data_IF_861963603884
#
_entry.id   IF_861963603884
#
_cell.length_a   1.000
_cell.length_b   1.000
_cell.length_c   1.000
_cell.angle_alpha   90.00
_cell.angle_beta   90.00
_cell.angle_gamma   90.00
#
_symmetry.space_group_name_H-M   'P 1'
#
loop_
_entity.id
_entity.type
_entity.pdbx_description
1 polymer ?
#
# COMPACT_ATOMS: atom_id res chain seq x y z
N UNK A 1 8.14 -1.85 20.08
CA UNK A 1 7.34 -0.76 20.09
C UNK A 1 5.93 -0.93 21.17
N UNK A 2 4.81 -0.39 21.70
CA UNK A 2 3.56 -0.46 22.08
C UNK A 2 2.55 -0.65 20.73
N UNK A 3 1.54 -1.29 20.41
CA UNK A 3 0.21 -1.21 19.72
C UNK A 3 0.21 0.33 19.24
N UNK A 4 0.30 0.18 18.06
CA UNK A 4 -1.00 1.62 18.00
C UNK A 4 -1.62 2.28 18.38
N UNK A 5 -1.32 3.19 18.58
CA UNK A 5 -2.52 4.39 19.52
C UNK A 5 -3.58 5.22 18.66
N UNK A 6 -4.49 5.00 18.96
CA UNK A 6 -5.24 5.76 18.13
C UNK A 6 -6.42 6.16 18.92
N UNK A 7 -7.11 7.75 18.76
CA UNK A 7 -8.35 7.74 19.34
C UNK A 7 -9.65 8.29 18.52
N UNK A 8 -10.57 7.91 19.39
CA UNK A 8 -12.13 8.13 18.79
C UNK A 8 -12.04 9.73 17.97
N UNK A 9 -11.21 10.15 18.37
CA UNK A 9 -11.45 11.57 17.89
C UNK A 9 -10.79 11.51 16.44
N UNK A 10 -9.55 11.05 16.27
CA UNK A 10 -8.33 10.53 14.91
C UNK A 10 -9.93 9.77 13.86
N UNK A 11 -10.46 8.76 14.40
CA UNK A 11 -11.35 8.03 13.47
C UNK A 11 -12.82 8.79 13.21
N UNK A 12 -13.15 10.14 14.15
CA UNK A 12 -14.04 10.42 14.04
C UNK A 12 -13.34 11.54 12.38
N UNK A 13 -12.02 12.02 12.69
CA UNK A 13 -11.71 13.10 12.05
C UNK A 13 -11.28 12.57 10.46
N UNK A 14 -11.08 11.58 10.35
CA UNK A 14 -10.89 10.36 9.13
C UNK A 14 -11.93 10.08 8.42
N UNK A 15 -13.55 10.36 9.26
CA UNK A 15 -14.89 10.11 8.76
C UNK A 15 -14.73 8.37 8.91
N UNK A 16 -14.56 7.52 9.25
CA UNK A 16 -14.91 6.38 9.65
C UNK A 16 -16.41 5.76 10.02
N UNK A 17 -16.99 6.87 10.75
CA UNK A 17 -18.24 6.57 11.75
C UNK A 17 -19.19 6.98 10.07
N UNK A 18 -18.83 7.56 9.03
CA UNK A 18 -20.18 7.65 7.69
C UNK A 18 -19.79 5.76 7.39
N UNK A 19 -21.31 5.61 7.32
CA UNK A 19 -21.52 4.14 6.26
C UNK A 19 -22.44 4.77 5.19
N UNK A 20 -23.07 3.70 4.57
CA UNK A 20 -24.17 4.27 3.10
C UNK A 20 -24.94 4.46 3.39
N UNK A 21 -25.98 4.63 2.39
CA UNK A 21 -26.84 5.32 2.61
C UNK A 21 -28.29 4.25 3.16
N UNK A 22 -29.02 4.83 4.17
CA UNK A 22 -30.15 4.05 4.34
C UNK A 22 -31.00 2.62 3.47
N UNK A 23 -30.80 2.62 1.59
CA UNK A 23 -31.32 1.54 1.47
C UNK A 23 -30.54 0.79 1.05
N UNK A 24 -29.37 0.96 1.20
CA UNK A 24 -28.00 -0.02 0.90
C UNK A 24 -27.40 -1.07 2.09
N UNK A 25 -28.28 -0.58 3.18
CA UNK A 25 -27.78 -1.51 4.40
C UNK A 25 -28.19 -2.86 4.44
N UNK A 26 -27.17 -3.45 5.27
CA UNK A 26 -27.38 -5.14 5.52
C UNK A 26 -27.97 -4.83 6.89
N UNK A 27 -29.25 -6.15 6.87
CA UNK A 27 -29.61 -5.93 8.76
C UNK A 27 -29.04 -6.11 9.92
N UNK A 28 -27.81 -7.23 9.26
CA UNK A 28 -26.74 -8.34 10.25
C UNK A 28 -26.07 -6.93 10.81
N UNK A 29 -25.50 -5.90 10.43
CA UNK A 29 -24.91 -4.93 10.33
C UNK A 29 -25.45 -4.12 11.61
N UNK A 30 -27.28 -4.08 11.65
CA UNK A 30 -27.88 -3.20 12.95
C UNK A 30 -26.94 -3.23 14.16
N UNK A 31 -26.40 -4.29 14.39
CA UNK A 31 -25.95 -4.31 16.02
C UNK A 31 -24.47 -3.19 16.41
N UNK A 32 -24.26 -2.90 14.79
CA UNK A 32 -22.80 -2.02 14.59
C UNK A 32 -23.07 -0.75 14.19
N UNK A 33 -24.18 -0.22 13.86
CA UNK A 33 -25.13 0.92 13.32
C UNK A 33 -25.54 1.65 14.57
N UNK A 34 -25.13 2.99 14.69
CA UNK A 34 -25.75 3.74 15.74
C UNK A 34 -26.98 4.46 15.42
N UNK A 35 -26.78 4.81 14.47
CA UNK A 35 -28.55 5.65 13.90
C UNK A 35 -28.44 5.67 12.34
N UNK A 36 -29.27 6.62 11.51
CA UNK A 36 -28.73 7.69 10.47
C UNK A 36 -29.78 8.18 10.71
N UNK A 37 -28.46 9.85 9.56
CA UNK A 37 -28.27 10.91 10.13
C UNK A 37 -28.68 11.62 8.19
N UNK A 38 -29.19 12.31 8.04
CA UNK A 38 -29.13 12.89 6.53
C UNK A 38 -29.30 11.32 5.38
N UNK A 39 -30.19 10.37 5.71
CA UNK A 39 -29.67 9.26 4.64
C UNK A 39 -29.09 8.65 5.05
N UNK A 40 -28.08 8.70 5.38
CA UNK A 40 -26.95 8.26 5.51
C UNK A 40 -26.46 6.98 7.25
N UNK A 41 -26.22 6.23 7.50
CA UNK A 41 -25.73 5.45 8.30
C UNK A 41 -24.89 5.96 9.24
N UNK A 42 -24.80 5.82 10.34
CA UNK A 42 -23.57 6.17 11.37
C UNK A 42 -23.02 5.32 12.26
N UNK A 43 -21.75 4.69 12.16
CA UNK A 43 -21.42 3.64 12.68
C UNK A 43 -20.64 3.65 14.48
N UNK A 44 -21.17 3.02 14.98
CA UNK A 44 -20.94 3.00 16.13
C UNK A 44 -19.55 3.30 16.80
N UNK A 45 -18.74 4.03 16.68
CA UNK A 45 -17.42 4.17 16.91
C UNK A 45 -16.61 3.38 18.27
N UNK A 46 -17.75 3.29 19.22
CA UNK A 46 -17.53 2.51 20.85
C UNK A 46 -16.83 1.35 20.30
N UNK A 47 -17.92 0.97 19.36
CA UNK A 47 -17.39 -0.72 19.26
C UNK A 47 -16.48 -0.91 17.97
N UNK A 48 -16.22 -0.04 17.29
CA UNK A 48 -15.35 0.25 16.39
C UNK A 48 -13.87 0.62 16.74
N UNK A 49 -13.48 0.54 18.55
CA UNK A 49 -11.97 1.06 18.69
C UNK A 49 -11.62 -0.24 19.26
N UNK A 50 -12.85 -0.73 19.88
CA UNK A 50 -11.98 -2.04 20.63
C UNK A 50 -11.98 -3.11 19.58
N UNK A 51 -12.52 -3.04 18.75
CA UNK A 51 -12.53 -4.51 17.77
C UNK A 51 -11.68 -3.95 16.67
N UNK A 52 -11.32 -2.68 16.51
CA UNK A 52 -9.78 -2.14 15.60
C UNK A 52 -8.57 -2.85 16.52
N UNK A 53 -8.81 -2.44 17.78
CA UNK A 53 -7.14 -2.96 18.61
C UNK A 53 -7.08 -4.17 18.86
N UNK A 54 -8.67 -4.83 18.77
CA UNK A 54 -8.14 -6.78 18.44
C UNK A 54 -7.74 -7.12 16.99
N UNK A 55 -8.25 -6.25 15.93
CA UNK A 55 -7.68 -6.82 14.79
C UNK A 55 -6.57 -6.70 14.15
N UNK A 56 -5.19 -4.95 14.83
CA UNK A 56 -4.43 -5.00 14.82
C UNK A 56 -3.77 -5.39 15.82
N UNK A 57 -4.01 -6.11 17.37
CA UNK A 57 -3.13 -6.84 17.76
C UNK A 57 -2.92 -8.09 17.21
N UNK A 58 -4.04 -8.81 16.51
CA UNK A 58 -3.98 -10.41 15.70
C UNK A 58 -3.08 -9.69 15.07
N UNK A 59 -3.01 -8.69 14.00
CA UNK A 59 -1.99 -8.78 13.27
C UNK A 59 -0.62 -8.45 13.74
N UNK A 60 -0.02 -7.86 14.73
CA UNK A 60 0.92 -8.04 15.65
C UNK A 60 1.50 -8.87 15.75
N UNK A 61 0.32 -9.64 16.60
CA UNK A 61 0.70 -11.33 17.03
C UNK A 61 1.12 -12.41 16.25
N UNK A 62 0.59 -12.36 15.00
CA UNK A 62 0.65 -12.99 13.69
C UNK A 62 2.25 -12.69 13.22
N UNK A 63 2.08 -11.91 13.24
CA UNK A 63 3.92 -10.87 12.76
C UNK A 63 4.65 -11.80 13.70
N UNK A 64 4.52 -11.21 14.51
CA UNK A 64 5.25 -11.59 16.20
C UNK A 64 6.03 -13.53 16.00
N UNK A 65 5.08 -13.84 15.38
CA UNK A 65 5.17 -15.61 15.25
C UNK A 65 5.80 -15.72 13.97
N UNK A 66 6.75 -15.03 12.98
CA UNK A 66 6.67 -15.04 12.01
C UNK A 66 5.87 -15.46 10.75
N UNK A 67 4.65 -15.12 11.10
CA UNK A 67 3.35 -15.31 10.30
C UNK A 67 3.59 -13.81 9.21
N UNK A 68 2.59 -14.36 7.99
CA UNK A 68 2.44 -13.32 7.09
C UNK A 68 1.32 -13.18 7.20
N UNK A 69 0.86 -11.68 7.03
CA UNK A 69 -0.39 -10.75 6.78
C UNK A 69 -0.55 -9.85 5.00
N UNK A 70 -1.44 -10.57 4.60
CA UNK A 70 -1.84 -10.29 3.35
C UNK A 70 -2.91 -9.00 3.37
N UNK A 71 -2.74 -7.97 2.83
CA UNK A 71 -3.29 -6.83 2.75
C UNK A 71 -4.11 -7.07 1.27
N UNK A 72 -5.71 -6.74 1.21
CA UNK A 72 -6.26 -6.99 0.05
C UNK A 72 -6.92 -5.52 0.36
N UNK A 73 -7.32 -5.08 -1.49
CA UNK A 73 -8.25 -3.92 -1.36
C UNK A 73 -8.33 -3.15 -2.63
N UNK A 74 -9.08 -4.21 -3.58
CA UNK A 74 -9.29 -3.76 -5.09
C UNK A 74 -10.17 -2.34 -5.24
N UNK A 75 -10.72 -1.89 -4.25
CA UNK A 75 -10.87 -0.85 -4.43
C UNK A 75 -10.52 0.70 -4.95
N UNK A 76 -10.77 1.48 -5.85
CA UNK A 76 -9.64 2.55 -6.64
C UNK A 76 -8.78 3.47 -5.37
N UNK A 77 -10.14 3.69 -3.99
CA UNK A 77 -9.59 4.56 -3.38
C UNK A 77 -8.54 3.95 -2.59
N UNK A 78 -8.36 2.55 -2.29
CA UNK A 78 -7.64 1.58 -1.13
C UNK A 78 -6.16 1.20 -2.02
N UNK A 79 -6.05 1.44 -3.36
CA UNK A 79 -5.33 0.81 -4.50
C UNK A 79 -3.83 0.89 -4.07
N UNK A 80 -3.76 2.27 -3.77
CA UNK A 80 -2.27 2.86 -3.35
C UNK A 80 -1.94 2.73 -2.00
N UNK A 81 -3.13 3.21 -1.04
CA UNK A 81 -2.72 2.67 0.07
C UNK A 81 -2.62 1.84 0.93
N UNK A 82 -2.92 0.78 0.13
CA UNK A 82 -2.45 -0.63 0.31
C UNK A 82 -1.59 -1.20 -0.10
N UNK A 83 -0.89 -0.65 -0.84
CA UNK A 83 0.44 -1.36 -1.69
C UNK A 83 1.31 -0.22 -1.27
N UNK A 84 1.05 0.90 -0.55
CA UNK A 84 2.29 1.45 -0.21
C UNK A 84 2.77 1.04 1.55
N UNK A 85 1.60 0.56 2.06
CA UNK A 85 1.28 0.34 3.57
C UNK A 85 1.94 -0.67 3.73
N UNK A 86 1.80 -1.88 2.62
CA UNK A 86 2.07 -3.16 3.01
C UNK A 86 3.99 -2.72 2.53
N UNK A 87 4.06 -1.92 1.57
CA UNK A 87 5.97 -2.11 1.14
C UNK A 87 6.33 -1.58 2.37
N UNK A 88 5.66 -0.36 2.89
CA UNK A 88 6.61 -0.23 4.28
C UNK A 88 6.94 -0.78 5.52
N UNK A 89 5.77 -1.71 5.84
CA UNK A 89 5.47 -2.87 6.68
C UNK A 89 6.31 -3.96 6.12
N UNK A 90 7.00 -4.19 5.03
CA UNK A 90 7.61 -5.26 4.48
C UNK A 90 6.89 -6.52 4.60
N UNK A 91 5.15 -6.22 4.18
CA UNK A 91 4.21 -7.23 4.18
C UNK A 91 3.68 -7.27 2.59
N UNK A 92 2.76 -8.54 2.59
CA UNK A 92 2.15 -8.51 0.86
C UNK A 92 0.87 -7.60 0.86
N UNK A 93 0.98 -7.64 -0.27
CA UNK A 93 -0.88 -7.02 -1.03
C UNK A 93 -1.33 -7.31 -2.21
N UNK A 94 -2.91 -7.29 -2.37
CA UNK A 94 -3.17 -7.41 -3.36
C UNK A 94 -4.03 -5.97 -3.63
N UNK A 95 -3.83 -4.99 -4.68
CA UNK A 95 -4.34 -4.03 -4.76
C UNK A 95 -5.03 -3.67 -6.28
N UNK A 96 -4.69 -4.33 -7.55
CA UNK A 96 -5.32 -4.39 -8.33
C UNK A 96 -6.49 -5.06 -8.31
N UNK A 97 -6.85 -6.78 -8.63
CA UNK A 97 -7.74 -7.78 -8.81
C UNK A 97 -7.22 -8.86 -7.83
N UNK A 98 -8.72 -9.76 -7.20
CA UNK A 98 -8.59 -11.23 -6.34
C UNK A 98 -8.42 -11.97 -8.07
N UNK A 99 -7.57 -12.74 -8.34
CA UNK A 99 -8.19 -13.98 -9.08
C UNK A 99 -8.36 -14.99 -8.52
N UNK A 100 -9.76 -15.65 -8.82
CA UNK A 100 -9.71 -16.94 -7.81
C UNK A 100 -9.06 -17.91 -8.19
N UNK A 101 -9.10 -18.46 -6.73
CA UNK A 101 -8.02 -19.45 -6.24
C UNK A 101 -6.70 -18.89 -5.88
N UNK A 102 -6.93 -18.07 -5.70
CA UNK A 102 -5.50 -17.19 -5.30
C UNK A 102 -4.66 -17.77 -4.07
N UNK A 103 -5.96 -18.36 -3.00
CA UNK A 103 -4.94 -19.07 -1.88
C UNK A 103 -5.46 -20.49 -2.01
N UNK A 104 -6.58 -21.04 -2.64
CA UNK A 104 -7.06 -21.98 -2.65
C UNK A 104 -6.54 -23.23 -3.70
N UNK A 105 -6.00 -22.84 -4.90
CA UNK A 105 -5.01 -23.07 -5.82
C UNK A 105 -3.65 -22.34 -6.17
N UNK A 106 -2.74 -22.23 -4.83
CA UNK A 106 -1.74 -21.92 -4.83
C UNK A 106 -0.27 -22.42 -5.87
N UNK A 107 -0.82 -23.36 -5.90
CA UNK A 107 0.52 -24.03 -7.28
C UNK A 107 0.08 -23.73 -8.31
N UNK A 108 -0.73 -23.50 -8.72
CA UNK A 108 -1.32 -22.52 -10.08
C UNK A 108 -0.68 -21.42 -10.42
N UNK A 109 -0.95 -20.46 -9.03
CA UNK A 109 -0.38 -18.79 -8.87
C UNK A 109 0.48 -19.26 -8.63
N UNK A 110 2.03 -20.20 -7.48
CA UNK A 110 3.01 -20.04 -8.23
C UNK A 110 3.38 -20.44 -9.14
N UNK A 111 3.18 -20.85 -10.31
CA UNK A 111 3.66 -20.81 -11.83
C UNK A 111 3.65 -20.02 -12.15
N UNK A 112 2.55 -18.63 -12.47
CA UNK A 112 1.99 -17.58 -12.79
C UNK A 112 2.90 -16.68 -12.31
N UNK A 113 3.35 -16.75 -11.15
CA UNK A 113 4.62 -16.10 -10.30
C UNK A 113 6.17 -16.71 -10.64
N UNK A 114 6.27 -17.75 -10.99
CA UNK A 114 7.54 -17.98 -11.49
C UNK A 114 7.92 -17.75 -12.73
N UNK A 115 6.71 -17.90 -13.69
CA UNK A 115 6.29 -16.77 -15.18
C UNK A 115 6.69 -15.55 -14.46
N UNK A 116 6.35 -14.76 -14.01
CA UNK A 116 6.67 -13.32 -14.14
C UNK A 116 8.08 -13.27 -13.68
N UNK A 117 8.75 -14.01 -12.95
CA UNK A 117 10.22 -13.55 -12.36
C UNK A 117 10.89 -14.11 -13.80
N UNK A 118 10.56 -14.48 -14.55
CA UNK A 118 11.18 -15.78 -15.79
C UNK A 118 11.21 -14.53 -16.94
N UNK A 119 9.96 -13.32 -16.83
CA UNK A 119 9.98 -12.52 -17.55
C UNK A 119 10.71 -11.59 -17.38
N UNK A 120 10.49 -10.91 -16.09
CA UNK A 120 11.51 -9.74 -15.99
C UNK A 120 13.05 -10.35 -16.24
N UNK A 121 13.55 -11.40 -15.29
CA UNK A 121 14.90 -12.09 -16.18
C UNK A 121 15.46 -11.48 -17.34
N UNK A 122 13.97 -12.32 -18.18
CA UNK A 122 14.82 -12.00 -19.77
C UNK A 122 14.75 -10.83 -20.37
N UNK A 123 13.37 -10.35 -20.14
CA UNK A 123 13.17 -8.68 -20.09
C UNK A 123 14.78 -7.73 -19.51
N UNK A 124 15.65 -8.00 -18.53
CA UNK A 124 15.93 -7.49 -17.83
C UNK A 124 17.29 -7.76 -18.64
N UNK A 125 17.88 -9.11 -19.13
CA UNK A 125 19.15 -9.77 -19.53
C UNK A 125 19.35 -9.61 -20.97
N UNK A 126 20.75 -9.41 -21.60
CA UNK A 126 21.04 -9.42 -22.78
C UNK A 126 19.94 -10.15 -23.97
N UNK A 127 19.28 -11.55 -23.59
CA UNK A 127 18.71 -11.81 -24.15
C UNK A 127 17.22 -10.89 -25.11
N UNK A 128 17.05 -9.90 -24.09
CA UNK A 128 15.64 -9.36 -24.56
C UNK A 128 16.27 -8.47 -25.96
N UNK A 129 17.75 -8.22 -26.37
CA UNK A 129 18.13 -7.85 -27.83
C UNK A 129 17.99 -8.46 -28.91
N UNK A 130 18.22 -9.81 -28.46
CA UNK A 130 17.64 -11.02 -29.50
C UNK A 130 16.57 -11.31 -29.81
N UNK A 131 15.40 -10.80 -29.32
CA UNK A 131 14.16 -11.09 -29.49
C UNK A 131 13.39 -9.72 -30.49
N UNK A 132 12.77 -9.81 -31.45
CA UNK A 132 12.03 -9.07 -32.21
C UNK A 132 11.50 -8.06 -31.83
N UNK A 133 11.28 -6.62 -32.09
CA UNK A 133 10.22 -5.73 -31.15
C UNK A 133 8.68 -6.33 -31.23
N UNK A 134 7.88 -6.97 -31.60
CA UNK A 134 7.22 -7.60 -31.71
C UNK A 134 7.23 -8.85 -30.32
N UNK A 135 7.73 -9.33 -30.25
CA UNK A 135 8.12 -10.63 -29.04
C UNK A 135 8.07 -10.15 -27.86
N UNK A 136 8.95 -8.74 -28.04
CA UNK A 136 9.10 -7.70 -27.12
C UNK A 136 8.27 -7.12 -25.89
N UNK A 137 7.61 -6.59 -26.99
CA UNK A 137 6.17 -5.72 -26.91
C UNK A 137 5.04 -6.65 -26.02
N UNK A 138 4.90 -8.06 -26.61
CA UNK A 138 4.04 -8.98 -26.12
C UNK A 138 4.39 -9.29 -24.76
N UNK A 139 5.69 -9.89 -24.47
CA UNK A 139 6.37 -10.21 -23.24
C UNK A 139 6.59 -8.60 -22.57
N UNK A 140 6.70 -7.65 -22.81
CA UNK A 140 6.31 -6.29 -21.74
C UNK A 140 4.93 -6.20 -21.58
N UNK A 141 3.78 -6.56 -22.39
CA UNK A 141 2.53 -6.69 -22.00
C UNK A 141 2.35 -7.55 -20.78
N UNK A 142 2.33 -9.15 -21.13
CA UNK A 142 2.60 -10.53 -19.86
C UNK A 142 2.79 -9.56 -19.06
N UNK A 143 4.15 -9.13 -18.73
CA UNK A 143 4.93 -8.58 -17.70
C UNK A 143 4.39 -7.97 -16.73
N UNK A 144 3.48 -6.52 -17.56
CA UNK A 144 2.68 -5.80 -16.74
C UNK A 144 2.02 -5.85 -16.41
N UNK A 145 1.16 -6.73 -16.76
CA UNK A 145 -0.24 -7.64 -17.06
C UNK A 145 -0.24 -8.57 -15.18
N UNK A 146 0.82 -9.70 -15.18
CA UNK A 146 1.11 -10.26 -14.19
C UNK A 146 1.72 -9.20 -12.93
N UNK A 147 2.92 -8.35 -13.08
CA UNK A 147 3.46 -7.51 -11.99
C UNK A 147 1.97 -6.53 -11.70
N UNK A 148 1.27 -6.46 -11.92
CA UNK A 148 -0.05 -5.84 -11.87
C UNK A 148 -0.96 -6.08 -10.60
N UNK A 149 -1.01 -7.43 -11.34
CA UNK A 149 -2.12 -8.38 -10.24
C UNK A 149 -1.11 -9.49 -9.18
N UNK A 150 -0.34 -9.66 -9.60
CA UNK A 150 0.98 -10.43 -8.51
C UNK A 150 1.90 -10.54 -8.24
N UNK A 151 2.18 -9.26 -8.29
CA UNK A 151 3.19 -8.26 -7.85
C UNK A 151 3.63 -8.11 -6.08
N UNK A 152 2.55 -7.82 -5.95
CA UNK A 152 2.48 -7.72 -3.98
C UNK A 152 2.37 -9.21 -3.42
N UNK A 153 2.25 -10.18 -3.66
CA UNK A 153 2.66 -11.67 -3.70
C UNK A 153 3.58 -12.23 -4.30
N UNK A 154 4.33 -11.60 -4.97
CA UNK A 154 5.77 -12.37 -5.39
C UNK A 154 6.55 -13.23 -4.37
N UNK A 155 7.02 -12.22 -3.26
CA UNK A 155 7.65 -12.64 -2.49
C UNK A 155 7.18 -13.50 -1.12
N UNK A 156 6.00 -13.43 -1.35
CA UNK A 156 5.02 -14.78 0.11
C UNK A 156 5.59 -15.65 -0.13
N UNK A 157 5.98 -16.60 -1.13
CA UNK A 157 6.49 -18.12 -0.82
C UNK A 157 5.48 -19.11 -0.26
N UNK A 158 4.40 -18.77 0.18
CA UNK A 158 3.42 -19.47 0.70
C UNK A 158 2.05 -18.60 0.63
N UNK A 159 0.86 -19.56 1.65
CA UNK A 159 -0.19 -19.19 1.87
C UNK A 159 -0.30 -18.20 3.06
N UNK A 160 -0.50 -16.79 3.35
CA UNK A 160 -0.54 -16.17 4.21
C UNK A 160 -1.39 -16.90 5.66
N UNK A 161 -0.53 -15.79 6.77
CA UNK A 161 -1.61 -16.51 8.07
C UNK A 161 -3.01 -15.94 8.50
N UNK A 162 -3.04 -14.65 8.19
CA UNK A 162 -3.52 -13.68 8.53
C UNK A 162 -4.10 -12.97 7.19
N UNK A 163 -5.29 -12.28 7.14
CA UNK A 163 -5.66 -11.59 5.86
C UNK A 163 -6.18 -10.51 6.23
N UNK A 164 -6.16 -8.98 5.77
CA UNK A 164 -7.09 -7.77 5.95
C UNK A 164 -7.49 -7.96 4.88
N UNK A 165 -8.42 -6.97 5.26
CA UNK A 165 -9.57 -6.93 4.02
C UNK A 165 -10.19 -5.67 3.91
N UNK A 166 -10.15 -4.74 3.17
CA UNK A 166 -10.93 -3.70 3.30
C UNK A 166 -12.02 -3.85 2.14
N UNK A 167 -13.42 -3.51 2.10
CA UNK A 167 -14.70 -3.84 1.36
C UNK A 167 -14.91 -5.70 1.12
N UNK A 168 -15.87 -5.66 2.22
CA UNK A 168 -16.09 -7.42 2.40
C UNK A 168 -16.64 -7.47 1.08
N UNK A 169 -17.68 -7.00 0.54
CA UNK A 169 -18.58 -7.21 -0.23
C UNK A 169 -17.77 -7.15 -1.97
N UNK A 170 -16.96 -6.39 -2.19
CA UNK A 170 -15.68 -6.02 -3.48
C UNK A 170 -14.91 -7.35 -3.18
N UNK A 171 -14.67 -7.72 -2.16
CA UNK A 171 -13.28 -8.98 -1.98
C UNK A 171 -13.70 -10.20 -1.68
N UNK A 172 -15.04 -10.68 -1.84
CA UNK A 172 -15.87 -11.85 -1.03
C UNK A 172 -15.49 -12.87 -1.43
N UNK A 173 -14.40 -13.02 -2.92
CA UNK A 173 -13.86 -14.27 -3.35
C UNK A 173 -12.75 -14.28 -2.31
N UNK A 174 -12.02 -13.52 -1.99
CA UNK A 174 -10.99 -13.43 -0.70
C UNK A 174 -11.62 -14.27 0.36
N UNK A 175 -12.75 -13.58 1.00
CA UNK A 175 -12.94 -14.29 2.05
C UNK A 175 -13.32 -15.40 2.01
N UNK A 176 -14.33 -15.75 1.13
CA UNK A 176 -14.58 -17.49 0.81
C UNK A 176 -13.24 -18.34 0.90
N UNK A 177 -12.41 -18.15 -0.18
CA UNK A 177 -11.14 -18.31 -0.27
C UNK A 177 -10.37 -19.24 1.21
N UNK A 178 -10.43 -17.55 1.51
CA UNK A 178 -10.04 -17.81 3.68
C UNK A 178 -10.40 -18.46 4.74
N UNK A 179 -12.03 -18.50 4.28
CA UNK A 179 -12.71 -19.44 4.79
C UNK A 179 -12.41 -21.04 4.86
N UNK A 180 -12.27 -21.48 3.59
CA UNK A 180 -12.39 -22.71 3.16
C UNK A 180 -10.78 -23.29 4.09
N UNK A 181 -9.90 -22.28 3.56
CA UNK A 181 -8.16 -22.65 4.21
C UNK A 181 -8.45 -22.71 5.82
N UNK A 182 -9.31 -22.24 6.57
CA UNK A 182 -9.53 -21.43 7.85
C UNK A 182 -8.29 -20.37 8.09
N UNK A 183 -7.95 -19.53 7.48
CA UNK A 183 -7.58 -18.30 7.54
C UNK A 183 -7.75 -17.08 8.23
N UNK A 184 -7.83 -16.95 9.36
CA UNK A 184 -8.33 -15.31 10.09
C UNK A 184 -8.17 -14.54 9.00
N UNK A 185 -9.67 -13.61 9.31
CA UNK A 185 -10.05 -12.35 8.50
C UNK A 185 -10.06 -11.59 9.33
N UNK A 186 -9.44 -10.31 9.19
CA UNK A 186 -9.86 -9.25 9.98
C UNK A 186 -10.15 -8.25 8.37
N UNK A 187 -11.12 -7.25 8.72
CA UNK A 187 -12.17 -6.60 7.68
C UNK A 187 -12.90 -5.47 7.89
N UNK A 188 -12.70 -4.54 7.52
CA UNK A 188 -13.77 -3.28 7.62
C UNK A 188 -14.95 -3.72 6.85
N UNK A 189 -15.80 -3.50 7.75
CA UNK A 189 -17.64 -3.21 7.54
C UNK A 189 -17.96 -2.19 7.54
N UNK A 190 -18.45 -1.69 6.38
CA UNK A 190 -19.17 -0.88 6.36
C UNK A 190 -20.87 -1.25 6.73
N UNK A 191 -21.78 -0.36 6.67
CA UNK A 191 -23.72 -0.58 6.48
C UNK A 191 -24.16 -1.90 5.44
N UNK A 192 -23.22 -2.26 4.75
CA UNK A 192 -23.98 -2.83 3.49
C UNK A 192 -23.17 -4.50 3.40
N UNK A 193 -21.95 -4.72 4.10
CA UNK A 193 -21.21 -5.82 4.34
C UNK A 193 -22.27 -6.77 5.79
N UNK A 194 -21.75 -7.70 4.96
CA UNK A 194 -21.94 -9.16 5.65
C UNK A 194 -20.87 -9.36 6.95
N UNK A 195 -21.50 -9.40 8.66
CA UNK A 195 -20.30 -9.43 8.96
C UNK A 195 -19.99 -11.09 9.02
N UNK A 196 -20.98 -11.99 8.92
CA UNK A 196 -20.71 -13.28 9.42
C UNK A 196 -19.42 -13.91 9.02
N UNK A 197 -18.48 -14.74 9.59
CA UNK A 197 -17.36 -15.23 9.32
C UNK A 197 -16.13 -14.90 8.97
N UNK A 198 -16.38 -13.85 9.38
CA UNK A 198 -15.04 -12.68 9.72
C UNK A 198 -14.82 -12.55 10.91
N UNK A 199 -13.45 -12.85 11.41
CA UNK A 199 -12.55 -13.45 12.67
C UNK A 199 -12.70 -11.95 13.69
N UNK A 200 -12.04 -11.12 12.87
CA UNK A 200 -12.06 -9.74 13.65
C UNK A 200 -12.73 -8.67 12.78
N UNK A 201 -14.24 -8.65 12.74
CA UNK A 201 -15.00 -7.28 12.52
C UNK A 201 -14.72 -5.91 13.17
N UNK A 202 -14.38 -5.19 11.65
CA UNK A 202 -13.64 -4.11 12.00
C UNK A 202 -15.31 -2.83 11.62
N UNK A 203 -16.18 -2.41 12.38
CA UNK A 203 -17.14 -1.51 11.58
C UNK A 203 -17.01 0.02 11.18
N UNK A 204 -16.23 0.08 10.14
CA UNK A 204 -16.73 1.30 9.49
C UNK A 204 -16.37 1.66 8.31
N UNK A 205 -16.41 2.85 7.45
CA UNK A 205 -15.85 3.36 6.13
C UNK A 205 -14.95 2.80 5.23
N UNK A 206 -15.78 2.53 4.37
CA UNK A 206 -14.82 1.40 3.27
C UNK A 206 -14.10 2.65 2.04
N UNK A 207 -15.12 3.68 2.02
CA UNK A 207 -15.24 4.67 1.06
C UNK A 207 -14.55 5.46 0.75
N UNK A 208 -14.53 6.18 1.97
CA UNK A 208 -13.46 7.40 2.53
C UNK A 208 -11.85 6.93 2.41
N UNK A 209 -10.81 7.38 0.90
CA UNK A 209 -9.86 7.51 0.94
C UNK A 209 -8.79 7.64 2.46
N UNK A 210 -9.70 8.72 2.97
CA UNK A 210 -9.12 9.52 3.96
C UNK A 210 -8.96 8.23 5.09
N UNK A 211 -10.40 7.40 5.60
CA UNK A 211 -10.46 6.46 6.93
C UNK A 211 -9.74 4.92 5.81
N UNK A 212 -9.70 5.01 4.23
CA UNK A 212 -8.65 3.79 4.39
C UNK A 212 -7.00 3.83 4.37
N UNK A 213 -6.57 4.99 4.42
CA UNK A 213 -5.70 5.68 4.70
C UNK A 213 -5.15 5.45 6.65
N UNK A 214 -5.62 5.82 6.91
CA UNK A 214 -5.81 5.45 8.27
C UNK A 214 -5.77 4.32 8.72
N UNK A 215 -6.53 3.01 8.48
CA UNK A 215 -6.29 2.32 8.71
C UNK A 215 -4.76 1.15 8.21
N UNK A 216 -4.83 1.51 6.92
CA UNK A 216 -3.67 0.94 5.97
C UNK A 216 -2.59 1.71 6.96
N UNK A 217 -2.18 2.71 7.39
CA UNK A 217 -1.41 3.23 8.56
C UNK A 217 -0.90 2.61 9.58
N UNK A 218 -2.08 2.26 10.21
CA UNK A 218 -2.36 2.03 11.74
C UNK A 218 -2.11 -0.21 11.48
N UNK A 219 -2.21 -0.25 10.57
CA UNK A 219 -1.63 -1.96 9.67
C UNK A 219 -0.51 -1.96 10.03
N UNK A 220 -0.15 -1.26 9.17
CA UNK A 220 1.57 -1.03 8.94
C UNK A 220 2.93 -0.86 10.18
N UNK A 221 2.49 -0.22 10.82
CA UNK A 221 2.50 0.13 11.94
C UNK A 221 2.62 -1.11 13.26
N UNK A 222 1.52 -1.58 13.05
CA UNK A 222 1.40 -2.85 13.96
C UNK A 222 2.11 -4.23 13.62
N UNK A 223 2.27 -4.27 12.28
CA UNK A 223 3.18 -5.15 11.68
C UNK A 223 4.59 -5.13 11.62
N UNK A 224 4.81 -3.67 12.13
CA UNK A 224 6.27 -3.17 12.35
C UNK A 224 6.53 -4.14 13.83
N UNK A 225 5.37 -3.07 14.52
CA UNK A 225 5.88 -3.82 15.70
C UNK A 225 6.05 -5.31 15.98
N UNK A 226 4.60 -5.76 14.90
CA UNK A 226 5.63 -7.49 15.29
C UNK A 226 6.75 -7.62 14.87
N UNK A 227 7.14 -7.16 14.07
CA UNK A 227 8.67 -7.71 12.92
C UNK A 227 9.62 -7.25 14.75
N UNK A 228 9.51 -5.98 14.94
CA UNK A 228 10.44 -5.42 16.11
C UNK A 228 10.18 -6.53 17.09
N UNK A 229 9.11 -6.91 17.70
CA UNK A 229 8.89 -8.22 18.87
C UNK A 229 9.40 -9.63 18.40
N UNK A 230 9.30 -10.11 17.11
CA UNK A 230 10.13 -10.86 16.64
C UNK A 230 11.39 -11.00 16.88
N UNK A 231 12.10 -9.54 16.09
CA UNK A 231 13.51 -9.54 16.53
C UNK A 231 13.88 -9.56 17.63
N UNK A 232 13.25 -8.92 18.70
CA UNK A 232 14.03 -9.07 20.32
C UNK A 232 13.43 -10.32 20.96
N UNK A 233 12.18 -10.50 20.67
CA UNK A 233 12.28 -12.43 21.01
C UNK A 233 13.61 -13.50 20.59
N UNK A 234 14.21 -13.07 19.39
CA UNK A 234 15.05 -14.10 18.65
C UNK A 234 16.52 -13.52 19.33
N UNK A 235 16.04 -13.02 19.84
CA UNK A 235 17.93 -12.32 21.02
C UNK A 235 18.85 -11.41 19.73
N UNK A 236 18.70 -11.01 18.40
CA UNK A 236 19.19 -9.96 17.64
C UNK A 236 19.17 -8.78 18.82
N UNK A 237 20.21 -8.66 19.99
CA UNK A 237 20.67 -7.37 21.05
C UNK A 237 20.81 -6.39 19.85
N UNK A 238 20.63 -5.50 19.07
CA UNK A 238 21.80 -4.48 18.53
C UNK A 238 21.94 -3.49 19.25
N UNK A 239 21.85 -3.79 20.53
CA UNK A 239 22.32 -3.58 21.94
C UNK A 239 23.50 -3.69 22.38
N UNK A 240 24.19 -4.78 21.81
CA UNK A 240 25.38 -5.59 22.28
C UNK A 240 26.40 -5.22 20.83
N UNK A 241 26.47 -3.99 20.02
CA UNK A 241 27.54 -3.66 19.55
C UNK A 241 28.02 -2.60 20.28
N UNK A 242 29.19 -3.26 21.01
CA UNK A 242 29.76 -2.09 21.69
C UNK A 242 30.91 -1.38 21.26
N UNK A 243 31.05 -1.64 19.94
CA UNK A 243 31.91 -0.38 18.68
C UNK A 243 30.72 0.33 18.27
N UNK A 244 30.50 1.49 18.85
CA UNK A 244 30.20 2.71 18.02
C UNK A 244 31.68 2.94 16.72
N UNK A 245 30.74 3.11 15.64
CA UNK A 245 32.19 3.00 14.44
C UNK A 245 32.67 4.37 14.53
N UNK A 246 33.75 4.26 15.03
CA UNK A 246 34.62 5.72 15.48
C UNK A 246 34.48 6.46 14.21
N UNK A 247 33.76 7.54 14.36
CA UNK A 247 33.75 8.56 13.10
C UNK A 247 35.13 8.81 12.97
N UNK A 248 36.30 8.21 11.52
CA UNK A 248 37.19 8.60 11.14
C UNK A 248 37.42 10.30 11.02
N UNK A 249 37.64 11.00 12.14
CA UNK A 249 37.59 12.35 11.80
C UNK A 249 38.68 12.33 10.67
N UNK A 250 38.78 12.82 9.66
CA UNK A 250 39.83 13.03 8.82
C UNK A 250 40.80 14.93 9.20
N UNK A 251 41.60 14.02 9.63
CA UNK A 251 42.86 14.86 10.39
C UNK A 251 43.35 16.13 9.26
N UNK A 252 43.12 17.25 9.27
CA UNK A 252 43.33 17.69 7.97
C UNK A 252 45.27 18.20 8.05
N UNK A 253 46.09 19.05 6.69
CA UNK A 253 46.58 19.81 7.36
C UNK A 253 46.01 21.30 7.00
N UNK A 254 46.50 22.17 7.53
CA UNK A 254 45.97 23.63 7.37
C UNK A 254 47.42 23.93 6.58
N UNK A 255 47.37 25.44 5.83
CA UNK A 255 47.92 26.14 5.50
C UNK A 255 49.27 25.93 4.56
N UNK A 256 49.40 26.27 3.97
CA UNK A 256 50.34 27.93 3.41
C UNK A 256 49.89 28.84 1.90
N UNK A 257 49.63 30.13 2.17
CA UNK A 257 49.46 31.20 1.18
C UNK A 257 49.13 31.47 0.12
N UNK A 258 48.64 32.22 -0.16
CA UNK A 258 48.29 33.00 -1.78
C UNK A 258 49.15 33.72 -2.61
N UNK A 259 49.18 34.66 -3.51
CA UNK A 259 48.39 35.54 -3.55
C UNK A 259 47.83 36.24 -4.44
N UNK A 260 47.26 37.60 -4.63
CA UNK A 260 45.92 37.89 -5.22
C UNK A 260 45.96 38.41 -6.81
N UNK A 261 44.69 38.82 -6.53
CA UNK A 261 44.30 39.42 -8.05
C UNK A 261 44.15 39.42 -9.21
N UNK A 262 42.36 39.43 -10.00
CA UNK A 262 42.14 40.63 -10.78
C UNK A 262 40.31 39.89 -11.31
N UNK A 263 39.71 40.78 -11.62
CA UNK A 263 38.23 41.28 -11.85
C UNK A 263 37.84 40.16 -13.25
N UNK A 264 36.55 39.83 -12.81
CA UNK A 264 35.70 39.78 -14.34
C UNK A 264 34.48 40.77 -13.92
N UNK A 265 34.86 41.72 -15.83
CA UNK A 265 33.94 42.31 -16.29
C UNK A 265 33.43 41.25 -17.42
N UNK A 266 31.92 40.85 -16.95
CA UNK A 266 31.07 40.55 -18.10
C UNK A 266 30.45 41.29 -18.91
N UNK A 267 30.74 41.15 -20.26
CA UNK A 267 29.84 41.78 -21.48
C UNK A 267 29.18 40.64 -22.29
N UNK A 268 28.19 41.22 -22.75
CA UNK A 268 27.33 40.70 -23.94
C UNK A 268 27.42 39.10 -24.57
N UNK A 269 26.18 38.99 -24.74
CA UNK A 269 25.36 38.17 -26.11
C UNK A 269 24.26 38.81 -26.24
N UNK A 270 24.31 39.87 -27.60
CA UNK A 270 22.93 39.54 -28.44
C UNK A 270 23.01 39.49 -29.76
N UNK A 271 22.00 38.91 -30.44
CA UNK A 271 21.68 38.46 -31.22
C UNK A 271 21.68 38.14 -32.77
N UNK A 272 21.10 37.36 -33.72
CA UNK A 272 21.43 37.47 -34.86
C UNK A 272 19.68 37.69 -35.58
N UNK A 273 19.73 38.33 -36.54
CA UNK A 273 18.41 38.67 -37.44
C UNK A 273 17.84 37.49 -38.14
N UNK A 274 16.85 37.51 -38.71
CA UNK A 274 15.11 37.85 -39.37
C UNK A 274 16.05 38.19 -41.06
N UNK A 275 14.57 37.60 -41.73
CA UNK A 275 14.02 38.22 -42.64
C UNK A 275 12.78 37.16 -42.84
N UNK A 276 11.71 37.80 -43.56
CA UNK A 276 10.95 38.40 -44.05
C UNK A 276 9.87 38.08 -45.21
N UNK A 277 8.56 38.29 -45.01
CA UNK A 277 7.68 38.84 -45.80
C UNK A 277 6.53 39.65 -45.89
N UNK A 278 5.97 40.25 -46.83
CA UNK A 278 5.15 41.75 -46.07
C UNK A 278 3.47 40.79 -47.11
N UNK A 279 2.33 41.40 -46.67
CA UNK A 279 1.28 42.19 -47.09
C UNK A 279 0.27 42.89 -46.34
N UNK A 280 -0.29 43.99 -46.73
CA UNK A 280 -0.49 44.72 -46.18
C UNK A 280 -1.58 45.52 -47.33
N UNK A 281 -3.08 46.29 -47.04
CA UNK A 281 -4.04 46.26 -46.64
C UNK A 281 -5.40 46.75 -46.22
N UNK A 282 -6.46 46.91 -45.62
CA UNK A 282 -7.24 48.15 -45.38
C UNK A 282 -8.59 47.56 -44.54
N UNK A 283 -9.06 47.86 -43.94
CA UNK A 283 -9.91 48.86 -43.70
C UNK A 283 -10.81 49.48 -42.46
N UNK A 284 -10.79 50.92 -42.74
CA UNK A 284 -11.41 51.52 -41.55
C UNK A 284 -13.11 52.07 -42.20
N UNK A 285 -14.12 51.96 -41.66
CA UNK A 285 -14.89 53.20 -41.58
C UNK A 285 -15.82 52.97 -39.99
N UNK A 286 -16.50 54.36 -39.87
CA UNK A 286 -17.23 54.75 -39.04
C UNK A 286 -18.03 53.45 -38.41
#
# INVERSE_FOLDING_TARGET
MALPDFTMRQLLEAGVHFGHQKHRWNPRMGSYIFGVRNDVHIMDLSQTVPLLHQALKAVSDTVAGGGRVLIVGTKRQAQEAVATSARNSAQYFVNARWLGGMLTNWKTISQSIQRLRKLEETLSSDAANSLTKKERLFMDREREKLERNLGGIKDMGGIPDLIFVIDTNREAIAIQEARRLGIPVAAILDSNCNPDGITYPVPGNDDAGRAIALYCDLIARAAIDGISRAQGASGMDVGASEEAPVEEALAAPVAEEAPAAAEPAAAEAEPVAAEAEKAAPAAADA
#
